data_IF_556247572428
#
_entry.id   IF_556247572428
#
_cell.length_a   1.000
_cell.length_b   1.000
_cell.length_c   1.000
_cell.angle_alpha   90.00
_cell.angle_beta   90.00
_cell.angle_gamma   90.00
#
_symmetry.space_group_name_H-M   'P 1'
#
loop_
_entity.id
_entity.type
_entity.pdbx_description
1 polymer ?
#
# COMPACT_ATOMS: atom_id res chain seq x y z
N UNK A 1 48.37 58.13 9.52
CA UNK A 1 48.04 57.24 10.53
C UNK A 1 46.49 57.13 10.86
N UNK A 2 45.29 56.78 10.16
CA UNK A 2 44.11 56.00 10.57
C UNK A 2 42.75 55.76 9.37
N UNK A 3 43.25 54.69 9.81
CA UNK A 3 42.07 54.09 8.54
C UNK A 3 40.22 54.06 8.44
N UNK A 4 39.99 53.89 7.31
CA UNK A 4 38.14 53.06 7.44
C UNK A 4 37.34 54.32 7.87
N UNK A 5 36.49 54.10 7.13
CA UNK A 5 35.32 52.88 6.00
C UNK A 5 35.33 52.95 4.90
N UNK A 6 35.22 52.39 3.64
CA UNK A 6 34.32 52.05 2.68
C UNK A 6 33.59 51.29 3.56
N UNK A 7 32.07 51.65 3.46
CA UNK A 7 30.60 50.72 3.77
C UNK A 7 30.68 49.95 2.07
N UNK A 8 30.95 48.92 2.52
CA UNK A 8 30.83 47.48 1.46
C UNK A 8 29.13 47.13 1.84
N UNK A 9 28.59 47.70 0.97
CA UNK A 9 27.21 47.18 1.02
C UNK A 9 27.14 45.65 0.40
N UNK A 10 26.68 44.61 1.53
CA UNK A 10 26.43 43.34 1.01
C UNK A 10 25.20 43.35 0.69
N UNK A 11 25.03 43.17 -0.48
CA UNK A 11 23.61 42.37 -1.16
C UNK A 11 23.42 40.89 -0.28
N UNK A 12 23.15 40.66 0.30
CA UNK A 12 22.28 39.78 0.65
C UNK A 12 22.00 38.80 -0.51
N UNK A 13 22.18 37.89 -0.88
CA UNK A 13 21.92 36.31 -2.06
C UNK A 13 20.96 35.43 -1.55
N UNK A 14 19.40 36.05 -1.68
CA UNK A 14 18.30 35.11 -1.19
C UNK A 14 18.28 34.54 -2.24
N UNK A 15 19.15 33.30 -1.60
CA UNK A 15 19.46 31.80 -2.88
C UNK A 15 19.06 30.56 -2.55
N UNK A 16 19.90 30.96 -1.30
CA UNK A 16 19.38 29.09 -0.09
C UNK A 16 18.33 28.69 0.35
N UNK A 17 16.87 28.91 0.38
CA UNK A 17 15.48 29.10 0.60
C UNK A 17 15.20 28.03 -0.33
N UNK A 18 15.11 27.64 -1.71
CA UNK A 18 14.25 26.96 -2.27
C UNK A 18 15.20 25.54 -2.50
N UNK A 19 16.08 24.97 -2.04
CA UNK A 19 16.82 23.75 -2.14
C UNK A 19 16.61 22.32 -0.84
N UNK A 20 15.97 23.66 0.41
CA UNK A 20 15.77 22.78 1.73
C UNK A 20 14.58 22.70 1.68
N UNK A 21 13.59 22.99 1.28
CA UNK A 21 12.10 22.94 1.06
C UNK A 21 11.62 21.95 0.34
N UNK A 22 12.54 21.58 -0.95
CA UNK A 22 12.14 20.92 -1.81
C UNK A 22 12.83 19.38 -1.21
N UNK A 23 14.00 19.08 -0.72
CA UNK A 23 14.32 18.36 -0.14
C UNK A 23 13.30 17.62 1.22
N UNK A 24 12.89 18.74 1.93
CA UNK A 24 12.13 18.37 3.01
C UNK A 24 10.95 17.81 2.68
N UNK A 25 10.23 18.12 1.42
CA UNK A 25 9.30 17.35 0.80
C UNK A 25 9.66 16.14 0.22
N UNK A 26 10.70 15.97 -0.34
CA UNK A 26 10.61 14.59 -0.63
C UNK A 26 10.84 13.32 0.51
N UNK A 27 11.57 13.72 1.38
CA UNK A 27 11.89 12.71 2.68
C UNK A 27 10.14 12.78 3.52
N UNK A 28 9.32 14.48 3.51
CA UNK A 28 7.90 14.14 3.99
C UNK A 28 7.17 12.95 3.11
N UNK A 29 7.36 12.99 1.75
CA UNK A 29 6.88 11.80 0.83
C UNK A 29 7.28 10.31 0.83
N UNK A 30 8.68 10.22 1.41
CA UNK A 30 8.84 8.82 1.74
C UNK A 30 8.53 8.38 3.24
N UNK A 31 8.70 9.20 3.81
CA UNK A 31 7.66 8.98 5.02
C UNK A 31 6.31 8.47 4.66
N UNK A 32 5.65 9.03 4.24
CA UNK A 32 3.83 8.98 4.63
C UNK A 32 3.68 7.60 3.36
N UNK A 33 4.81 7.26 2.41
CA UNK A 33 4.86 5.91 1.65
C UNK A 33 5.13 4.83 2.40
N UNK A 34 6.73 4.82 3.33
CA UNK A 34 6.46 3.55 4.46
C UNK A 34 5.18 3.86 5.65
N UNK A 35 4.62 4.89 5.90
CA UNK A 35 3.40 4.82 6.49
C UNK A 35 2.59 3.75 6.08
N UNK A 36 1.90 4.18 4.88
CA UNK A 36 0.71 3.52 3.99
C UNK A 36 1.14 1.84 3.69
N UNK A 37 2.48 1.84 3.84
CA UNK A 37 2.91 0.28 3.58
C UNK A 37 2.60 -0.32 4.78
N UNK A 38 3.29 0.22 6.06
CA UNK A 38 2.97 -0.45 7.01
C UNK A 38 1.50 -1.00 7.30
N UNK A 39 1.00 0.11 7.10
CA UNK A 39 -0.66 -0.24 7.59
C UNK A 39 -1.33 -1.08 5.77
N UNK A 40 -0.92 -1.19 5.18
CA UNK A 40 -1.02 -2.52 4.23
C UNK A 40 -0.72 -3.63 4.28
N UNK A 41 0.35 -3.77 5.04
CA UNK A 41 0.85 -5.12 5.61
C UNK A 41 0.20 -5.82 7.12
N UNK A 42 -0.09 -4.67 7.76
CA UNK A 42 -1.19 -4.99 8.81
C UNK A 42 -2.76 -4.85 8.33
N UNK A 43 -2.90 -4.88 7.50
CA UNK A 43 -4.14 -5.77 6.76
C UNK A 43 -4.29 -6.76 5.93
N UNK A 44 -2.93 -6.92 5.30
CA UNK A 44 -2.77 -8.41 4.95
C UNK A 44 -2.73 -9.31 6.04
N UNK A 45 -2.18 -9.40 7.00
CA UNK A 45 -2.06 -10.34 8.40
C UNK A 45 -3.64 -10.24 8.76
N UNK A 46 -4.20 -9.09 8.96
CA UNK A 46 -5.52 -9.02 9.39
C UNK A 46 -6.37 -10.12 7.96
N UNK A 47 -6.28 -9.74 6.82
CA UNK A 47 -7.06 -10.65 5.99
C UNK A 47 -6.40 -12.47 6.24
N UNK A 48 -5.40 -12.11 6.45
CA UNK A 48 -5.17 -14.09 6.96
C UNK A 48 -6.00 -14.68 7.81
N UNK A 49 -6.14 -13.52 9.40
CA UNK A 49 -6.38 -14.55 10.55
C UNK A 49 -8.06 -14.59 10.33
N UNK A 50 -9.15 -14.05 9.58
CA UNK A 50 -10.14 -13.69 9.12
C UNK A 50 -10.33 -15.18 7.93
N UNK A 51 -9.69 -15.32 7.10
CA UNK A 51 -9.49 -16.54 6.60
C UNK A 51 -9.10 -17.77 7.33
N UNK A 52 -8.36 -17.76 8.35
CA UNK A 52 -8.25 -18.90 9.23
C UNK A 52 -9.15 -18.98 9.89
N UNK A 53 -9.76 -18.19 10.68
CA UNK A 53 -10.95 -18.59 11.19
C UNK A 53 -12.25 -18.89 10.82
N UNK A 54 -12.50 -18.80 9.76
CA UNK A 54 -13.41 -18.65 8.27
C UNK A 54 -13.16 -20.76 8.13
N UNK A 55 -11.72 -20.92 8.00
CA UNK A 55 -11.63 -22.66 8.20
C UNK A 55 -11.74 -23.18 9.44
N UNK A 56 -11.46 -22.46 10.70
CA UNK A 56 -11.97 -23.34 11.76
C UNK A 56 -13.80 -23.61 12.04
N UNK A 57 -14.22 -22.57 11.79
CA UNK A 57 -15.60 -22.40 11.04
C UNK A 57 -16.08 -23.38 10.43
N UNK A 58 -15.27 -23.75 9.20
CA UNK A 58 -16.37 -24.52 7.98
C UNK A 58 -15.89 -25.94 8.94
N UNK A 59 -14.57 -25.76 9.09
CA UNK A 59 -13.97 -27.15 10.01
C UNK A 59 -15.43 -27.90 11.30
N UNK A 60 -16.20 -27.09 11.69
CA UNK A 60 -16.72 -26.92 13.06
C UNK A 60 -18.39 -27.78 12.66
N UNK A 61 -18.57 -26.83 11.49
CA UNK A 61 -20.04 -27.04 10.50
C UNK A 61 -19.76 -28.81 10.00
N UNK A 62 -18.43 -28.44 9.37
CA UNK A 62 -18.52 -30.28 8.74
C UNK A 62 -18.74 -31.57 10.10
N UNK A 63 -18.47 -30.85 11.32
CA UNK A 63 -17.90 -32.18 12.39
C UNK A 63 -19.88 -32.29 12.75
N UNK A 64 -20.23 -31.13 12.86
CA UNK A 64 -22.29 -31.02 13.12
C UNK A 64 -22.65 -31.74 12.19
N UNK A 65 -22.29 -32.00 10.80
CA UNK A 65 -22.61 -32.63 9.92
C UNK A 65 -22.37 -34.32 9.84
N UNK A 66 -21.50 -34.42 10.09
CA UNK A 66 -20.82 -35.80 10.30
C UNK A 66 -21.61 -36.37 11.58
N UNK A 67 -21.62 -35.53 12.71
CA UNK A 67 -21.96 -36.21 13.80
C UNK A 67 -23.43 -35.90 14.66
N UNK A 68 -24.38 -35.36 13.76
CA UNK A 68 -25.41 -34.79 13.53
C UNK A 68 -25.46 -34.26 15.37
N UNK A 69 -25.07 -32.90 15.18
CA UNK A 69 -24.42 -31.99 16.05
C UNK A 69 -24.94 -30.78 16.21
N UNK A 70 -24.96 -29.85 17.03
CA UNK A 70 -25.49 -28.52 16.59
C UNK A 70 -24.56 -27.29 17.39
N UNK A 71 -23.28 -27.46 17.44
CA UNK A 71 -22.25 -27.27 18.26
C UNK A 71 -22.23 -25.41 17.93
N UNK A 72 -22.00 -25.17 16.29
CA UNK A 72 -21.93 -24.22 15.72
C UNK A 72 -23.51 -23.10 15.67
N UNK A 73 -24.32 -23.71 15.51
CA UNK A 73 -25.73 -22.99 16.07
C UNK A 73 -25.13 -21.71 17.00
N UNK A 74 -24.18 -22.05 18.10
CA UNK A 74 -24.27 -20.95 19.30
C UNK A 74 -22.35 -20.11 19.03
N UNK A 75 -21.81 -20.34 17.85
CA UNK A 75 -20.89 -19.68 17.32
C UNK A 75 -21.10 -18.43 16.38
N UNK A 76 -20.14 -17.47 16.38
CA UNK A 76 -20.16 -16.61 15.31
C UNK A 76 -20.46 -17.09 13.99
N UNK A 77 -21.15 -16.57 13.23
CA UNK A 77 -21.55 -16.87 12.03
C UNK A 77 -20.65 -15.94 10.56
N UNK A 78 -19.32 -16.90 10.44
CA UNK A 78 -18.30 -16.22 9.65
C UNK A 78 -18.82 -16.64 8.13
N UNK A 79 -19.42 -17.09 7.86
CA UNK A 79 -20.48 -17.12 6.26
C UNK A 79 -19.44 -15.83 5.30
N UNK A 80 -19.43 -14.93 5.93
CA UNK A 80 -19.11 -13.93 5.16
C UNK A 80 -17.62 -13.56 4.76
N UNK A 81 -17.15 -13.98 5.98
CA UNK A 81 -15.85 -14.07 6.40
C UNK A 81 -15.04 -13.89 4.99
N UNK A 82 -14.76 -14.73 3.64
CA UNK A 82 -14.40 -14.44 3.17
C UNK A 82 -14.72 -13.81 1.79
N UNK A 83 -16.08 -12.96 2.00
CA UNK A 83 -16.05 -11.87 0.89
C UNK A 83 -15.17 -10.77 1.79
N UNK A 84 -15.02 -10.12 3.03
CA UNK A 84 -14.70 -9.42 4.04
C UNK A 84 -13.24 -9.76 3.94
N UNK A 85 -12.47 -10.48 4.18
CA UNK A 85 -10.96 -10.67 3.46
C UNK A 85 -10.59 -10.41 2.29
N UNK A 86 -11.37 -10.53 1.25
CA UNK A 86 -11.41 -10.36 -0.39
C UNK A 86 -11.11 -8.65 -0.17
N UNK A 87 -12.31 -8.40 0.03
CA UNK A 87 -12.01 -6.72 0.38
C UNK A 87 -11.12 -6.02 0.56
N UNK A 88 -10.41 -6.67 1.78
CA UNK A 88 -9.33 -5.90 2.71
C UNK A 88 -8.20 -6.32 1.70
N UNK A 89 -8.28 -7.23 0.58
CA UNK A 89 -6.66 -7.52 -0.61
C UNK A 89 -7.00 -6.68 -1.62
N UNK A 90 -7.90 -6.23 -2.15
CA UNK A 90 -8.48 -5.55 -2.94
C UNK A 90 -8.19 -4.43 -2.79
N UNK A 91 -7.91 -3.48 -1.40
CA UNK A 91 -8.09 -2.38 -0.94
C UNK A 91 -6.18 -2.21 -0.73
N UNK A 92 -5.56 -3.43 -0.21
CA UNK A 92 -4.20 -3.58 -0.08
C UNK A 92 -3.58 -3.16 -1.41
N UNK A 93 -4.47 -3.76 -2.26
CA UNK A 93 -3.55 -3.94 -3.72
C UNK A 93 -3.95 -3.00 -4.20
N UNK A 94 -4.93 -1.95 -4.20
CA UNK A 94 -5.17 -0.60 -4.55
C UNK A 94 -3.66 0.69 -4.02
N UNK A 95 -3.96 0.13 -2.77
CA UNK A 95 -2.64 0.69 -2.15
C UNK A 95 -1.56 1.11 -3.03
N UNK A 96 -1.28 -0.65 -3.14
CA UNK A 96 0.37 -0.80 -3.58
C UNK A 96 0.41 -0.39 -5.16
N UNK A 97 -0.86 -0.58 -5.64
CA UNK A 97 -0.70 0.32 -7.18
C UNK A 97 -0.41 1.92 -7.29
N UNK A 98 -0.78 2.58 -6.27
CA UNK A 98 -0.48 3.80 -6.03
C UNK A 98 0.96 4.13 -5.67
N UNK A 99 1.25 3.09 -4.84
CA UNK A 99 2.90 3.50 -4.42
C UNK A 99 3.49 2.98 -5.60
N UNK A 100 3.17 2.11 -6.26
CA UNK A 100 4.54 1.75 -7.65
C UNK A 100 3.86 2.94 -8.37
N UNK A 101 2.99 3.28 -9.19
CA UNK A 101 2.96 4.22 -9.69
C UNK A 101 3.56 5.77 -9.75
N UNK A 102 3.34 5.69 -8.55
CA UNK A 102 4.63 7.07 -7.76
C UNK A 102 5.66 6.64 -8.37
N UNK A 103 6.54 5.22 -7.77
CA UNK A 103 7.77 4.94 -7.76
C UNK A 103 8.36 4.58 -9.39
N UNK A 104 7.13 4.92 -10.22
CA UNK A 104 7.59 4.71 -11.39
C UNK A 104 7.65 5.70 -12.50
N UNK A 105 6.86 6.79 -12.12
CA UNK A 105 6.87 7.87 -12.62
C UNK A 105 7.45 8.57 -11.88
N UNK A 106 8.51 9.10 -10.56
CA UNK A 106 9.63 9.06 -10.10
C UNK A 106 10.84 8.88 -10.98
N UNK A 107 11.24 7.54 -11.21
CA UNK A 107 12.31 6.93 -11.97
C UNK A 107 12.28 7.36 -13.53
N UNK A 108 10.70 7.75 -13.83
CA UNK A 108 10.59 8.05 -15.40
C UNK A 108 11.14 9.39 -15.60
N UNK A 109 10.83 10.24 -14.51
CA UNK A 109 10.99 11.98 -14.98
C UNK A 109 12.13 12.28 -14.35
N UNK A 110 13.17 11.30 -13.85
CA UNK A 110 14.53 11.90 -13.50
C UNK A 110 15.26 11.44 -14.44
N UNK A 111 15.52 12.73 -15.24
CA UNK A 111 16.86 12.72 -16.38
C UNK A 111 17.99 12.14 -15.97
N UNK A 112 18.39 11.73 -14.65
CA UNK A 112 19.61 10.64 -14.34
C UNK A 112 19.40 9.24 -14.46
N UNK A 113 17.57 8.69 -14.54
CA UNK A 113 17.18 7.19 -14.63
C UNK A 113 18.14 6.45 -15.72
N UNK A 114 18.47 5.29 -15.09
CA UNK A 114 19.10 4.46 -16.38
C UNK A 114 18.12 3.91 -17.13
N UNK A 115 17.79 3.48 -18.26
CA UNK A 115 16.94 2.73 -18.59
C UNK A 115 16.21 1.97 -18.51
N UNK A 116 17.33 0.63 -17.35
CA UNK A 116 17.05 -0.36 -16.70
C UNK A 116 16.08 -0.12 -15.30
N UNK A 117 16.33 0.53 -14.84
CA UNK A 117 15.72 1.23 -13.71
C UNK A 117 14.33 1.39 -13.89
N UNK A 118 13.72 2.11 -15.15
CA UNK A 118 12.53 2.44 -15.32
C UNK A 118 11.75 1.34 -16.17
N UNK A 119 12.74 0.52 -16.92
CA UNK A 119 12.37 -1.17 -17.16
C UNK A 119 11.86 -1.88 -15.36
N UNK A 120 12.73 -2.10 -14.72
CA UNK A 120 12.31 -2.64 -13.47
C UNK A 120 10.78 -2.31 -12.88
N UNK A 121 10.87 -0.65 -12.63
CA UNK A 121 9.78 0.03 -12.15
C UNK A 121 8.41 -0.13 -12.69
N UNK A 122 8.52 -0.40 -13.89
CA UNK A 122 7.35 -0.89 -14.95
C UNK A 122 6.95 -2.14 -14.78
N UNK A 123 8.36 -3.11 -14.70
CA UNK A 123 7.60 -4.70 -14.34
C UNK A 123 6.98 -4.77 -12.94
N UNK A 124 7.56 -4.20 -11.95
CA UNK A 124 6.79 -3.88 -10.79
C UNK A 124 5.26 -3.53 -10.77
N UNK A 125 5.40 -2.13 -11.36
CA UNK A 125 3.47 -1.79 -11.66
C UNK A 125 2.86 -2.73 -12.31
N UNK A 126 3.43 -3.26 -13.46
CA UNK A 126 2.41 -4.17 -14.10
C UNK A 126 2.56 -5.64 -13.01
N UNK A 127 3.36 -5.94 -12.53
CA UNK A 127 2.75 -7.12 -11.50
C UNK A 127 1.73 -6.45 -10.65
N UNK A 128 1.53 -5.47 -10.17
CA UNK A 128 1.12 -5.38 -8.94
C UNK A 128 -0.56 -5.40 -9.82
N UNK A 129 -0.58 -4.19 -11.00
CA UNK A 129 -1.72 -4.38 -11.63
C UNK A 129 -2.60 -5.74 -11.70
N UNK A 130 -1.25 -6.74 -12.53
CA UNK A 130 -2.16 -8.05 -12.49
C UNK A 130 -2.61 -8.46 -10.97
N UNK A 131 -2.36 -8.12 -9.92
CA UNK A 131 -2.37 -8.71 -8.90
C UNK A 131 -4.21 -8.29 -8.37
N UNK A 132 -4.20 -6.20 -8.44
CA UNK A 132 -5.61 -5.86 -8.77
C UNK A 132 -6.53 -6.57 -9.77
N UNK A 133 -6.07 -6.68 -11.03
CA UNK A 133 -6.99 -7.68 -11.49
C UNK A 133 -7.74 -8.52 -11.36
N UNK A 134 -6.92 -9.45 -10.68
CA UNK A 134 -7.30 -10.63 -10.14
C UNK A 134 -7.73 -11.16 -8.50
N UNK A 135 -7.19 -10.01 -8.36
CA UNK A 135 -8.28 -9.71 -6.71
C UNK A 135 -9.70 -8.86 -7.04
N UNK A 136 -9.54 -8.28 -7.89
CA UNK A 136 -10.70 -7.49 -8.64
C UNK A 136 -12.47 -8.91 -9.20
N UNK A 137 -11.68 -9.61 -9.80
CA UNK A 137 -12.30 -10.83 -10.15
C UNK A 137 -12.96 -11.51 -9.34
N UNK A 138 -12.09 -11.96 -8.24
CA UNK A 138 -12.29 -12.53 -7.04
C UNK A 138 -13.51 -11.61 -6.26
N UNK A 139 -13.17 -10.36 -6.17
CA UNK A 139 -14.37 -9.70 -5.59
C UNK A 139 -15.92 -9.56 -6.16
N UNK A 140 -15.50 -9.77 -7.44
CA UNK A 140 -17.17 -9.72 -8.14
C UNK A 140 -17.66 -11.09 -7.97
N UNK A 141 -16.80 -12.38 -8.04
CA UNK A 141 -17.58 -13.40 -7.89
C UNK A 141 -17.82 -13.98 -6.81
N UNK A 142 -17.18 -12.98 -5.51
CA UNK A 142 -17.67 -12.85 -4.18
C UNK A 142 -19.16 -12.29 -3.69
N UNK A 143 -19.18 -11.59 -4.59
CA UNK A 143 -20.16 -9.95 -4.13
C UNK A 143 -21.58 -10.47 -5.57
N UNK A 144 -21.51 -11.37 -6.74
CA UNK A 144 -22.37 -10.92 -7.77
C UNK A 144 -23.42 -12.13 -7.39
N UNK A 145 -23.07 -13.86 -6.50
CA UNK A 145 -23.95 -14.76 -6.67
C UNK A 145 -24.64 -14.30 -5.38
N UNK A 146 -25.33 -13.47 -4.66
CA UNK A 146 -26.58 -13.07 -4.34
C UNK A 146 -27.35 -12.33 -5.03
#
# INVERSE_FOLDING_TARGET
>A
MKDKKKSFKSKSSNIENNNSNQEQGEIYKELYIVNISIWAVFLILYGVIINIEYLFWQRNVILDNINNTNFTENMEDLSDSPRKSNLIYLIVTAIFVGILWDAYNTVKNNSNSQPKDIEKAYKNLIAVIILLLGTSINFDVLNNNY
#
